data_IF_854667378402
#
_entry.id   IF_854667378402
#
_cell.length_a   1.000
_cell.length_b   1.000
_cell.length_c   1.000
_cell.angle_alpha   90.00
_cell.angle_beta   90.00
_cell.angle_gamma   90.00
#
_symmetry.space_group_name_H-M   'P 1'
#
loop_
_entity.id
_entity.type
_entity.pdbx_description
1 polymer ?
#
# COMPACT_ATOMS: atom_id res chain seq x y z
N UNK A 1 -20.79 72.64 50.99
CA UNK A 1 -20.67 72.20 49.78
C UNK A 1 -20.75 70.59 49.72
N UNK A 2 -21.93 70.39 49.19
CA UNK A 2 -22.40 68.96 49.04
C UNK A 2 -22.09 68.45 47.73
N UNK A 3 -21.51 67.49 47.75
CA UNK A 3 -20.82 66.68 46.67
C UNK A 3 -21.91 65.56 46.56
N UNK A 4 -22.32 65.55 44.74
CA UNK A 4 -23.46 64.66 44.77
C UNK A 4 -22.31 63.29 44.41
N UNK A 5 -22.79 62.11 43.97
CA UNK A 5 -22.34 61.03 43.83
C UNK A 5 -22.61 60.60 42.25
N UNK A 6 -21.36 60.02 42.20
CA UNK A 6 -21.34 60.05 40.34
C UNK A 6 -22.11 58.72 40.05
N UNK A 7 -23.07 58.05 39.04
CA UNK A 7 -23.65 57.34 38.65
C UNK A 7 -23.00 56.54 37.56
N UNK A 8 -21.97 55.26 37.59
CA UNK A 8 -21.17 54.97 36.81
C UNK A 8 -22.71 53.93 35.83
N UNK A 9 -22.62 54.51 35.01
CA UNK A 9 -23.66 53.89 33.49
C UNK A 9 -22.60 52.72 33.51
N UNK A 10 -23.56 51.07 33.95
CA UNK A 10 -22.86 49.96 33.53
C UNK A 10 -23.26 49.47 31.94
N UNK A 11 -22.13 50.03 31.15
CA UNK A 11 -22.16 49.21 29.80
C UNK A 11 -22.63 47.57 29.57
N UNK A 12 -23.37 47.73 29.02
CA UNK A 12 -24.05 46.38 28.87
C UNK A 12 -23.38 45.15 27.84
N UNK A 13 -23.00 44.24 27.94
CA UNK A 13 -22.23 42.82 27.61
C UNK A 13 -23.11 42.40 26.48
N UNK A 14 -22.78 42.54 25.45
CA UNK A 14 -23.64 41.64 24.27
C UNK A 14 -22.85 40.49 24.27
N UNK A 15 -23.66 39.45 25.00
CA UNK A 15 -23.19 37.84 24.97
C UNK A 15 -23.30 37.91 23.50
N UNK A 16 -22.19 37.68 23.11
CA UNK A 16 -21.78 36.66 21.38
C UNK A 16 -22.41 35.32 21.62
N UNK A 17 -23.52 34.58 21.04
CA UNK A 17 -23.78 33.71 21.17
C UNK A 17 -23.20 32.94 20.02
N UNK A 18 -22.02 31.91 20.25
CA UNK A 18 -22.05 31.39 18.96
C UNK A 18 -22.47 30.07 19.28
N UNK A 19 -23.54 29.99 18.10
CA UNK A 19 -24.42 29.36 17.53
C UNK A 19 -23.05 27.90 17.08
N UNK A 20 -22.58 26.78 17.68
CA UNK A 20 -21.79 25.65 17.01
C UNK A 20 -22.98 25.21 16.37
N UNK A 21 -22.70 25.42 14.75
CA UNK A 21 -23.49 24.26 14.01
C UNK A 21 -22.50 22.79 14.67
N UNK A 22 -23.93 21.90 14.73
CA UNK A 22 -23.04 20.66 15.20
C UNK A 22 -23.08 20.53 13.76
N UNK A 23 -22.13 20.12 12.82
CA UNK A 23 -21.75 19.45 11.64
C UNK A 23 -22.10 17.50 11.96
N UNK A 24 -23.20 17.40 11.69
CA UNK A 24 -23.30 16.02 11.73
C UNK A 24 -22.95 15.31 10.48
N UNK A 25 -22.46 15.04 10.50
CA UNK A 25 -21.28 14.18 9.17
C UNK A 25 -22.36 13.17 8.57
N UNK A 26 -22.61 13.14 7.56
CA UNK A 26 -23.69 12.53 6.52
C UNK A 26 -23.24 10.94 7.55
N UNK A 27 -24.37 10.63 8.04
CA UNK A 27 -24.04 8.65 8.38
C UNK A 27 -23.45 8.16 7.02
N UNK A 28 -22.03 7.45 7.02
CA UNK A 28 -21.62 6.51 6.23
C UNK A 28 -22.50 5.75 5.80
N UNK A 29 -22.96 5.86 4.45
CA UNK A 29 -24.35 4.58 4.02
C UNK A 29 -23.28 3.63 4.22
N UNK A 30 -23.80 2.68 4.90
CA UNK A 30 -23.17 1.07 4.79
C UNK A 30 -23.51 0.17 3.44
N UNK A 31 -22.22 0.99 2.95
CA UNK A 31 -21.83 -0.05 1.40
C UNK A 31 -22.07 -1.55 1.10
N UNK A 32 -23.07 -2.25 0.81
CA UNK A 32 -23.64 -3.19 0.50
C UNK A 32 -22.36 -3.63 0.34
N UNK A 33 -22.14 -4.83 1.14
CA UNK A 33 -20.97 -5.95 0.58
C UNK A 33 -20.82 -6.34 -0.55
N UNK A 34 -19.36 -5.55 -1.15
CA UNK A 34 -19.68 -5.82 -2.67
C UNK A 34 -19.14 -6.87 -3.54
N UNK A 35 -20.26 -7.46 -4.10
CA UNK A 35 -20.05 -8.90 -4.73
C UNK A 35 -18.84 -9.04 -5.65
N UNK A 36 -18.28 -9.79 -5.37
CA UNK A 36 -16.81 -10.05 -6.02
C UNK A 36 -17.30 -10.62 -7.58
N UNK A 37 -16.84 -10.22 -8.69
CA UNK A 37 -17.06 -11.12 -9.52
C UNK A 37 -15.83 -11.85 -10.42
N UNK A 38 -15.95 -12.66 -11.53
CA UNK A 38 -14.26 -12.98 -12.08
C UNK A 38 -13.21 -12.27 -12.13
N UNK A 39 -13.38 -11.14 -12.46
CA UNK A 39 -12.82 -9.47 -13.41
C UNK A 39 -12.59 -9.24 -11.88
N UNK A 40 -13.16 -9.35 -11.01
CA UNK A 40 -12.80 -8.03 -10.01
C UNK A 40 -11.45 -8.23 -9.29
N UNK A 41 -10.65 -6.96 -9.64
CA UNK A 41 -9.23 -6.92 -8.99
C UNK A 41 -8.79 -6.06 -7.43
N UNK A 42 -8.72 -7.11 -6.53
CA UNK A 42 -8.18 -6.73 -5.33
C UNK A 42 -7.12 -5.74 -4.89
N UNK A 43 -7.27 -4.82 -3.97
CA UNK A 43 -5.80 -4.48 -3.44
C UNK A 43 -5.12 -5.78 -2.84
N UNK A 44 -3.58 -5.75 -3.10
CA UNK A 44 -2.57 -6.69 -2.33
C UNK A 44 -1.85 -5.81 -1.36
N UNK A 45 -0.87 -6.86 -0.69
CA UNK A 45 -0.32 -6.21 0.35
C UNK A 45 1.20 -6.40 0.36
N UNK A 46 2.07 -4.84 1.06
CA UNK A 46 3.47 -5.42 0.55
C UNK A 46 3.64 -6.60 1.89
N UNK A 47 4.79 -7.02 1.46
CA UNK A 47 5.37 -8.30 2.57
C UNK A 47 6.88 -8.40 2.33
N UNK A 48 7.15 -9.28 3.33
CA UNK A 48 9.03 -9.41 3.69
C UNK A 48 8.89 -10.73 3.84
N UNK A 49 9.90 -11.24 3.33
CA UNK A 49 9.89 -12.87 3.08
C UNK A 49 11.07 -12.57 4.53
N UNK A 50 10.86 -13.56 4.97
CA UNK A 50 11.42 -14.00 6.46
C UNK A 50 11.94 -15.17 6.36
N UNK A 51 12.01 -16.13 5.30
CA UNK A 51 12.19 -17.67 5.41
C UNK A 51 11.36 -18.75 4.65
N UNK A 52 11.68 -20.01 4.49
CA UNK A 52 11.04 -20.69 4.17
C UNK A 52 11.06 -21.70 5.31
N UNK A 53 9.93 -22.66 5.67
CA UNK A 53 9.98 -24.19 6.40
C UNK A 53 8.93 -25.06 6.06
N UNK A 54 8.76 -26.27 6.22
CA UNK A 54 8.23 -27.17 6.21
C UNK A 54 7.15 -27.11 6.54
N UNK A 55 5.55 -27.61 6.08
CA UNK A 55 4.75 -28.02 6.92
C UNK A 55 4.42 -29.51 6.45
N UNK A 56 3.71 -29.83 7.17
CA UNK A 56 2.91 -31.58 7.01
C UNK A 56 1.23 -31.24 7.49
N UNK A 57 0.86 -31.76 5.93
CA UNK A 57 -0.21 -31.86 5.70
C UNK A 57 -0.83 -33.26 6.80
N UNK A 58 -2.61 -32.72 6.56
CA UNK A 58 -2.98 -33.70 7.25
C UNK A 58 -3.03 -35.38 6.89
N UNK A 59 -3.17 -35.45 5.48
CA UNK A 59 -2.54 -36.84 4.76
C UNK A 59 -1.01 -37.14 4.65
N UNK A 60 0.09 -36.49 5.33
CA UNK A 60 1.23 -36.93 5.87
C UNK A 60 2.81 -36.31 4.51
N UNK A 61 1.81 -35.60 3.96
CA UNK A 61 2.61 -34.85 2.86
C UNK A 61 3.40 -33.78 3.47
N UNK A 62 4.50 -33.79 3.17
CA UNK A 62 5.46 -32.73 3.13
C UNK A 62 5.14 -31.71 2.17
N UNK A 63 5.11 -30.18 2.34
CA UNK A 63 4.78 -29.39 1.33
C UNK A 63 5.79 -27.90 2.38
N UNK A 64 6.42 -27.87 1.01
CA UNK A 64 7.22 -26.32 1.50
C UNK A 64 6.83 -24.96 1.60
N UNK A 65 7.25 -24.46 2.17
CA UNK A 65 5.99 -23.18 2.74
C UNK A 65 6.82 -22.03 2.58
N UNK A 66 6.60 -20.62 2.11
CA UNK A 66 7.49 -19.50 2.23
C UNK A 66 7.05 -18.33 3.23
N UNK A 67 7.33 -18.64 4.25
CA UNK A 67 6.77 -17.59 5.31
C UNK A 67 7.08 -16.02 5.10
N UNK A 68 5.88 -15.09 4.50
CA UNK A 68 5.82 -14.01 4.33
C UNK A 68 4.99 -12.88 5.67
N UNK A 69 5.71 -11.84 6.16
CA UNK A 69 5.30 -11.23 7.27
C UNK A 69 4.91 -9.57 6.46
N UNK A 70 3.49 -10.07 6.62
CA UNK A 70 3.04 -8.51 6.59
C UNK A 70 3.32 -7.54 7.67
N UNK A 71 3.77 -5.91 7.54
CA UNK A 71 4.42 -4.97 8.08
C UNK A 71 3.75 -3.74 7.97
N UNK A 72 2.62 -3.70 9.38
CA UNK A 72 1.87 -1.92 9.11
C UNK A 72 1.35 -1.57 7.81
N UNK A 73 0.72 -2.42 7.28
CA UNK A 73 0.10 -2.06 5.55
C UNK A 73 -0.68 -1.21 6.33
N UNK A 74 -1.09 0.21 5.48
CA UNK A 74 -2.43 0.85 5.49
C UNK A 74 -2.41 1.44 3.65
N UNK A 75 -3.91 1.59 3.85
CA UNK A 75 -3.90 2.85 2.92
C UNK A 75 -3.88 3.89 3.12
N UNK A 76 -2.75 5.18 2.23
CA UNK A 76 -2.44 5.95 2.21
C UNK A 76 -2.97 7.06 1.01
N UNK A 77 -3.49 6.47 0.27
CA UNK A 77 -4.53 7.28 -1.04
C UNK A 77 -5.37 6.06 -1.62
N UNK A 78 -6.80 6.83 -2.22
CA UNK A 78 -7.14 6.25 -3.48
C UNK A 78 -6.95 7.32 -4.90
N UNK A 79 -6.23 6.40 -5.80
CA UNK A 79 -6.01 6.92 -7.19
C UNK A 79 -7.60 6.71 -8.33
N UNK A 80 -8.21 7.82 -8.56
CA UNK A 80 -9.30 7.86 -9.62
C UNK A 80 -10.39 7.38 -9.62
N UNK A 81 -11.14 7.82 -7.85
CA UNK A 81 -12.09 7.33 -7.29
C UNK A 81 -13.24 8.36 -7.37
N UNK A 82 -12.68 9.64 -7.59
CA UNK A 82 -13.47 10.41 -7.70
C UNK A 82 -14.20 11.34 -8.95
N UNK A 83 -13.05 10.29 -10.21
CA UNK A 83 -13.40 10.38 -11.66
C UNK A 83 -14.92 9.65 -12.22
N UNK A 84 -15.29 10.27 -12.70
CA UNK A 84 -17.06 9.50 -13.30
C UNK A 84 -16.30 8.71 -14.06
N UNK A 85 -16.93 7.79 -14.48
CA UNK A 85 -17.24 6.19 -15.59
C UNK A 85 -17.26 7.15 -16.67
N UNK A 86 -16.67 7.33 -17.33
CA UNK A 86 -16.40 7.75 -18.90
C UNK A 86 -15.31 6.84 -20.26
N UNK A 87 -15.63 6.72 -21.35
CA UNK A 87 -14.97 6.63 -22.04
C UNK A 87 -13.35 6.78 -22.28
N UNK A 88 -13.01 7.71 -20.82
CA UNK A 88 -11.51 7.40 -20.76
C UNK A 88 -11.40 7.36 -19.47
N UNK A 89 -11.91 6.23 -18.88
CA UNK A 89 -11.78 6.24 -17.78
C UNK A 89 -10.37 6.08 -17.17
N UNK A 90 -10.05 7.28 -16.13
CA UNK A 90 -8.58 6.87 -15.42
C UNK A 90 -8.68 5.31 -14.69
N UNK A 91 -7.53 4.95 -15.11
CA UNK A 91 -6.84 3.52 -13.95
C UNK A 91 -7.40 4.27 -12.34
N UNK A 92 -7.93 2.75 -11.86
CA UNK A 92 -8.03 2.62 -10.31
C UNK A 92 -7.42 2.09 -9.97
N UNK A 93 -6.97 3.08 -8.62
CA UNK A 93 -5.63 2.50 -7.87
C UNK A 93 -5.99 2.61 -6.48
N UNK A 94 -5.47 1.58 -5.37
CA UNK A 94 -5.46 1.92 -3.87
C UNK A 94 -3.74 1.85 -4.13
N UNK A 95 -3.52 3.24 -3.47
CA UNK A 95 -1.54 3.12 -2.71
C UNK A 95 -1.99 3.03 -1.36
N UNK A 96 -0.81 1.34 -1.26
CA UNK A 96 -0.78 1.06 0.33
C UNK A 96 0.72 1.06 0.76
N UNK A 97 0.72 2.22 2.01
CA UNK A 97 1.82 2.09 2.73
C UNK A 97 2.47 0.96 3.73
N UNK A 98 3.41 0.86 4.02
CA UNK A 98 4.09 -0.10 4.29
C UNK A 98 5.28 0.06 5.14
N UNK A 99 5.47 -0.91 6.21
CA UNK A 99 6.64 -1.23 7.25
C UNK A 99 6.81 0.66 8.10
N UNK A 100 6.61 0.56 8.63
CA UNK A 100 6.71 1.87 10.11
C UNK A 100 8.25 2.60 9.82
N UNK A 101 8.55 3.73 9.55
CA UNK A 101 10.02 4.16 9.78
C UNK A 101 10.13 5.45 10.20
N UNK A 102 11.32 5.71 10.64
CA UNK A 102 11.65 6.90 11.62
C UNK A 102 11.83 8.14 10.67
N UNK A 103 11.15 9.20 11.37
CA UNK A 103 10.61 10.23 10.66
C UNK A 103 12.06 10.96 9.98
N UNK A 104 13.26 10.82 10.31
CA UNK A 104 14.63 11.27 9.92
C UNK A 104 14.85 10.55 8.88
N UNK A 105 14.05 9.70 8.21
CA UNK A 105 14.96 8.68 7.26
C UNK A 105 14.05 9.06 6.09
N UNK A 106 12.60 9.55 6.06
CA UNK A 106 11.57 9.64 5.69
C UNK A 106 11.66 11.05 4.90
N UNK A 107 11.75 11.23 3.25
CA UNK A 107 11.86 13.23 3.14
C UNK A 107 10.82 13.57 3.51
N UNK A 108 10.84 14.90 3.48
CA UNK A 108 9.71 15.72 3.68
C UNK A 108 8.55 15.49 2.91
N UNK A 109 8.54 15.46 1.73
CA UNK A 109 7.79 15.70 0.72
C UNK A 109 6.50 14.41 0.98
N UNK A 110 7.50 13.09 1.37
CA UNK A 110 7.06 12.13 1.90
C UNK A 110 6.14 11.73 2.33
N UNK A 111 6.78 12.91 4.03
CA UNK A 111 5.81 12.99 5.36
C UNK A 111 4.60 13.46 4.49
N UNK A 112 5.01 14.46 4.26
CA UNK A 112 3.07 15.39 3.79
C UNK A 112 2.26 14.82 2.92
N UNK A 113 2.86 13.62 2.34
CA UNK A 113 2.30 12.84 1.45
C UNK A 113 1.38 11.91 2.41
N UNK A 114 1.78 11.34 3.53
CA UNK A 114 1.31 10.72 4.51
C UNK A 114 0.44 11.20 5.51
N UNK A 115 0.81 12.30 6.19
CA UNK A 115 -0.12 13.47 6.86
C UNK A 115 -0.84 13.57 6.16
N UNK A 116 -1.19 13.70 5.05
CA UNK A 116 -2.72 13.93 4.42
C UNK A 116 -3.61 12.92 4.40
N UNK A 117 -3.17 11.60 4.82
CA UNK A 117 -3.96 10.36 4.91
C UNK A 117 -3.94 10.22 6.39
N UNK A 118 -3.19 10.86 7.57
CA UNK A 118 -3.38 11.16 8.59
C UNK A 118 -2.39 9.69 9.04
N UNK A 119 -1.84 9.26 8.53
CA UNK A 119 -0.53 8.41 8.57
C UNK A 119 0.80 8.45 9.03
N UNK A 120 1.25 7.84 9.80
CA UNK A 120 2.70 8.45 10.59
C UNK A 120 3.80 7.95 8.93
N UNK A 121 4.94 7.93 9.09
CA UNK A 121 5.99 7.85 8.29
C UNK A 121 6.32 6.66 7.90
N UNK A 122 5.95 5.77 6.95
CA UNK A 122 6.24 4.51 6.57
C UNK A 122 7.28 4.68 5.27
N UNK A 123 8.31 3.13 5.35
CA UNK A 123 9.37 2.88 4.51
C UNK A 123 8.89 3.01 2.44
N UNK A 124 7.89 1.78 2.77
CA UNK A 124 7.66 1.55 1.33
C UNK A 124 6.31 2.16 0.84
N UNK A 125 5.72 2.79 -0.48
CA UNK A 125 4.69 3.03 -0.78
C UNK A 125 4.33 2.20 -2.10
N UNK A 126 3.58 1.54 -2.26
CA UNK A 126 3.08 1.21 -3.92
C UNK A 126 1.61 1.43 -4.21
N UNK A 127 1.20 0.94 -5.25
CA UNK A 127 0.24 1.35 -6.09
C UNK A 127 -0.28 -0.20 -6.56
N UNK A 128 -1.39 -0.73 -6.31
CA UNK A 128 -2.05 -1.55 -6.48
C UNK A 128 -3.52 -1.20 -7.34
N UNK A 129 -3.67 -1.61 -8.77
CA UNK A 129 -4.51 -1.15 -9.91
C UNK A 129 -5.78 -1.96 -9.16
N UNK A 130 -6.78 -1.90 -9.20
CA UNK A 130 -7.88 -2.38 -8.15
C UNK A 130 -9.66 -2.00 -9.24
N UNK A 131 -10.04 -2.80 -9.27
CA UNK A 131 -11.94 -2.47 -9.71
C UNK A 131 -12.63 -1.79 -8.99
N UNK A 132 -13.71 -0.97 -9.23
CA UNK A 132 -14.33 -0.10 -8.26
C UNK A 132 -14.84 -0.99 -7.44
N UNK A 133 -15.39 -1.89 -7.49
CA UNK A 133 -15.66 -2.71 -6.48
C UNK A 133 -14.76 -2.78 -5.60
N UNK A 134 -13.26 -2.89 -5.46
CA UNK A 134 -12.46 -3.23 -4.64
C UNK A 134 -11.58 -1.74 -4.03
N UNK A 135 -12.61 -0.69 -4.61
CA UNK A 135 -11.88 0.10 -3.62
C UNK A 135 -12.09 0.08 -2.28
N UNK A 136 -10.50 0.50 -0.78
CA UNK A 136 -10.61 0.42 0.18
C UNK A 136 -10.52 1.80 1.06
N UNK A 137 -11.19 2.02 1.95
CA UNK A 137 -10.87 3.64 2.30
C UNK A 137 -9.76 4.06 2.57
N UNK A 138 -9.42 5.07 2.53
CA UNK A 138 -7.99 6.01 3.59
C UNK A 138 -7.72 5.39 4.79
N UNK A 139 -6.58 5.35 5.34
CA UNK A 139 -6.27 5.13 6.43
C UNK A 139 -6.77 3.44 7.08
N UNK A 140 -7.72 2.86 6.50
CA UNK A 140 -7.70 1.05 6.23
C UNK A 140 -6.53 0.37 6.65
N UNK A 141 -6.52 -0.17 7.93
CA UNK A 141 -5.27 -1.31 7.92
C UNK A 141 -5.37 -2.65 7.16
N UNK A 142 -4.68 -3.08 6.66
CA UNK A 142 -4.84 -4.16 5.60
C UNK A 142 -3.34 -5.20 6.79
N UNK A 143 -4.18 -6.69 6.82
CA UNK A 143 -3.42 -7.84 7.81
C UNK A 143 -3.43 -9.19 6.87
N UNK A 144 -2.88 -9.97 7.70
CA UNK A 144 -2.45 -11.22 6.66
C UNK A 144 -4.13 -11.90 6.05
N UNK A 145 -5.46 -11.27 7.02
CA UNK A 145 -6.62 -11.93 7.01
C UNK A 145 -7.52 -10.91 5.95
N UNK A 146 -6.37 -10.57 5.34
CA UNK A 146 -7.52 -10.31 3.68
C UNK A 146 -7.17 -11.08 3.00
N UNK A 147 -6.28 -12.53 2.78
CA UNK A 147 -6.43 -12.97 2.28
C UNK A 147 -6.99 -14.75 2.92
N UNK A 148 -7.74 -15.14 2.02
CA UNK A 148 -8.50 -16.06 2.52
C UNK A 148 -7.91 -17.70 2.60
N UNK A 149 -7.40 -18.38 3.56
CA UNK A 149 -6.67 -19.50 3.29
C UNK A 149 -7.54 -20.51 2.36
N UNK A 150 -6.29 -21.19 1.69
CA UNK A 150 -6.63 -21.80 0.15
C UNK A 150 -6.66 -20.93 -0.83
N UNK A 151 -6.35 -19.74 -1.37
CA UNK A 151 -6.68 -18.70 -2.26
C UNK A 151 -5.07 -18.75 -2.80
N UNK A 152 -5.45 -19.15 -4.49
CA UNK A 152 -4.24 -18.44 -4.30
C UNK A 152 -3.53 -17.33 -4.85
N UNK A 153 -2.66 -16.83 -4.66
CA UNK A 153 -1.87 -15.58 -5.09
C UNK A 153 -0.37 -15.45 -5.99
N UNK A 154 -0.35 -14.03 -6.25
CA UNK A 154 0.68 -13.88 -7.03
C UNK A 154 1.87 -13.34 -6.20
N UNK A 155 2.88 -13.62 -6.81
CA UNK A 155 4.00 -12.33 -5.51
C UNK A 155 5.03 -12.14 -7.17
N UNK A 156 4.84 -10.90 -6.88
CA UNK A 156 6.26 -9.94 -7.49
C UNK A 156 7.33 -9.44 -6.16
N UNK A 157 8.32 -9.71 -6.96
CA UNK A 157 9.78 -9.73 -5.93
C UNK A 157 10.75 -9.17 -6.66
N UNK A 158 11.65 -8.85 -6.27
CA UNK A 158 13.10 -8.67 -7.13
C UNK A 158 13.65 -10.04 -6.79
N UNK A 159 14.22 -10.80 -7.32
CA UNK A 159 15.59 -12.26 -7.48
C UNK A 159 16.61 -11.78 -7.02
N UNK A 160 17.13 -12.80 -6.38
CA UNK A 160 18.03 -12.94 -5.74
C UNK A 160 18.94 -12.58 -6.70
N UNK A 161 20.27 -11.60 -6.28
CA UNK A 161 20.70 -11.25 -7.24
C UNK A 161 22.09 -11.87 -7.14
N UNK A 162 22.68 -12.25 -8.39
CA UNK A 162 23.71 -12.98 -9.00
C UNK A 162 25.27 -12.21 -9.57
N UNK A 163 25.03 -10.98 -8.90
CA UNK A 163 26.44 -10.51 -8.87
C UNK A 163 27.12 -10.16 -10.80
N UNK A 164 27.73 -10.02 -11.27
CA UNK A 164 28.46 -10.01 -12.72
C UNK A 164 28.80 -11.09 -12.60
N UNK A 165 27.37 -12.14 -13.06
CA UNK A 165 27.43 -13.20 -13.96
C UNK A 165 26.95 -12.87 -15.48
N UNK A 166 27.47 -14.12 -16.38
CA UNK A 166 26.61 -13.80 -17.56
C UNK A 166 25.38 -14.40 -17.82
N UNK A 167 24.85 -14.08 -18.91
CA UNK A 167 23.55 -14.80 -19.34
C UNK A 167 22.86 -16.24 -19.06
N UNK A 168 24.54 -17.23 -19.13
CA UNK A 168 24.11 -18.43 -18.47
C UNK A 168 23.46 -18.95 -17.12
N UNK A 169 24.14 -17.85 -16.01
CA UNK A 169 23.69 -18.24 -14.98
C UNK A 169 22.33 -17.46 -14.57
N UNK A 170 22.56 -15.85 -15.35
CA UNK A 170 21.16 -15.21 -14.91
C UNK A 170 20.23 -15.58 -15.10
N UNK A 171 20.45 -16.11 -16.41
CA UNK A 171 18.71 -16.09 -17.28
C UNK A 171 18.47 -18.17 -17.87
N UNK A 172 19.59 -18.76 -17.28
CA UNK A 172 19.28 -20.28 -18.00
C UNK A 172 19.38 -20.42 -19.24
N UNK A 173 20.14 -19.21 -20.01
CA UNK A 173 20.65 -19.77 -21.32
C UNK A 173 21.18 -20.83 -21.72
N UNK A 174 21.31 -21.39 -23.31
CA UNK A 174 22.57 -22.01 -23.40
C UNK A 174 23.45 -21.58 -23.92
N UNK A 175 24.64 -21.81 -23.52
CA UNK A 175 26.04 -21.63 -23.78
C UNK A 175 26.33 -21.49 -25.57
N UNK A 176 27.54 -21.20 -26.14
CA UNK A 176 27.93 -21.93 -27.19
C UNK A 176 28.69 -23.28 -27.45
N UNK A 177 29.01 -23.58 -28.35
CA UNK A 177 29.64 -24.46 -28.65
C UNK A 177 31.11 -24.80 -27.75
N UNK A 178 31.00 -25.73 -27.17
CA UNK A 178 32.61 -26.35 -26.67
C UNK A 178 33.58 -26.62 -27.18
N UNK A 179 33.83 -26.41 -28.78
CA UNK A 179 34.58 -26.86 -29.68
C UNK A 179 34.61 -25.45 -30.38
N UNK A 180 35.17 -25.93 -31.91
CA UNK A 180 35.74 -24.78 -32.86
C UNK A 180 36.22 -23.15 -32.27
N UNK A 181 37.09 -23.12 -31.16
CA UNK A 181 37.64 -22.32 -30.97
C UNK A 181 36.95 -21.56 -29.90
N UNK A 182 35.78 -21.59 -29.53
CA UNK A 182 35.22 -21.08 -28.64
C UNK A 182 35.56 -21.58 -26.89
N UNK A 183 36.02 -21.96 -26.48
CA UNK A 183 36.54 -22.51 -25.12
C UNK A 183 35.24 -22.23 -24.31
N UNK A 184 35.02 -23.18 -22.94
CA UNK A 184 34.04 -22.70 -22.21
C UNK A 184 33.94 -21.77 -21.94
N UNK A 185 33.35 -20.62 -22.68
CA UNK A 185 33.30 -19.45 -22.08
C UNK A 185 31.66 -19.54 -21.68
N UNK A 186 31.50 -19.39 -20.23
CA UNK A 186 30.50 -19.09 -19.81
C UNK A 186 29.69 -17.96 -19.76
N UNK A 187 30.43 -16.78 -19.62
CA UNK A 187 30.46 -14.92 -19.65
C UNK A 187 30.57 -15.03 -21.17
N UNK A 188 29.32 -15.19 -22.13
CA UNK A 188 29.89 -14.42 -23.11
C UNK A 188 28.16 -13.53 -23.05
N UNK A 189 29.24 -12.22 -23.82
CA UNK A 189 27.97 -10.94 -23.82
C UNK A 189 27.32 -11.17 -25.60
N UNK A 190 26.24 -9.91 -25.22
CA UNK A 190 26.03 -9.79 -26.27
C UNK A 190 24.82 -10.46 -27.72
N UNK A 191 25.52 -10.88 -28.39
CA UNK A 191 24.57 -11.39 -29.59
C UNK A 191 23.54 -12.45 -29.38
N UNK A 192 23.57 -13.21 -28.27
CA UNK A 192 23.11 -14.39 -27.57
C UNK A 192 22.06 -13.60 -26.60
N UNK A 193 21.95 -12.20 -26.21
CA UNK A 193 21.23 -11.82 -25.64
C UNK A 193 19.81 -11.07 -26.19
#
# INVERSE_FOLDING_TARGET
GSAAPRTHTLHSIRTISTSVAHFQAPAAAEAAPAQWTPTSQRVGLITRKKGMTTMFTPDGKCVPATVLYVDANEVSMQIGADKPEGDEAPYLAVQVAATDARAKVVSAPERGHLARAGLGPKRVLREFRVTRDALVPVGTKLSAAHFVPGQDVDVRAITRGKGFAGVMKRHNFSGGNASHGASLAHRLSLIHI
#
